data_IF_804915984968
#
_entry.id   IF_804915984968
#
_cell.length_a   1.000
_cell.length_b   1.000
_cell.length_c   1.000
_cell.angle_alpha   90.00
_cell.angle_beta   90.00
_cell.angle_gamma   90.00
#
_symmetry.space_group_name_H-M   'P 1'
#
loop_
_entity.id
_entity.type
_entity.pdbx_description
1 polymer ?
#
# COMPACT_ATOMS: atom_id res chain seq x y z
N UNK A 1 0.26 -29.75 14.81
CA UNK A 1 1.88 -30.02 14.87
C UNK A 1 2.02 -29.25 13.63
N UNK A 2 1.43 -28.86 12.44
CA UNK A 2 1.89 -28.41 11.16
C UNK A 2 2.37 -26.66 11.10
N UNK A 3 1.30 -26.07 11.99
CA UNK A 3 1.15 -24.75 11.63
C UNK A 3 2.45 -24.04 13.27
N UNK A 4 2.88 -24.47 14.28
CA UNK A 4 4.66 -24.40 14.72
C UNK A 4 5.11 -24.40 13.77
N UNK A 5 5.45 -25.41 13.18
CA UNK A 5 6.29 -25.81 11.97
C UNK A 5 6.66 -25.06 10.86
N UNK A 6 5.71 -24.24 10.43
CA UNK A 6 5.11 -23.53 9.56
C UNK A 6 5.74 -21.69 10.18
N UNK A 7 5.62 -21.89 11.27
CA UNK A 7 5.99 -20.26 11.93
C UNK A 7 7.87 -20.40 11.79
N UNK A 8 8.16 -21.77 12.42
CA UNK A 8 9.53 -22.06 12.73
C UNK A 8 10.32 -22.29 11.17
N UNK A 9 9.56 -22.57 10.64
CA UNK A 9 10.21 -22.37 8.77
C UNK A 9 11.44 -20.54 8.76
N UNK A 10 10.23 -19.64 9.30
CA UNK A 10 10.99 -18.45 8.86
C UNK A 10 12.20 -18.44 9.23
N UNK A 11 12.95 -19.29 10.26
CA UNK A 11 13.83 -18.64 10.99
C UNK A 11 14.95 -20.33 10.73
N UNK A 12 14.40 -21.00 9.85
CA UNK A 12 15.14 -22.18 9.08
C UNK A 12 15.25 -22.10 7.72
N UNK A 13 14.49 -22.07 6.97
CA UNK A 13 14.45 -22.54 5.38
C UNK A 13 15.20 -21.51 4.62
N UNK A 14 15.60 -22.18 3.83
CA UNK A 14 16.99 -21.21 3.07
C UNK A 14 15.60 -19.46 2.23
N UNK A 15 16.59 -18.64 2.51
CA UNK A 15 16.22 -17.75 2.66
C UNK A 15 15.35 -16.86 1.37
N UNK A 16 15.94 -17.64 -0.29
CA UNK A 16 15.69 -17.26 -1.27
C UNK A 16 14.20 -18.18 -1.54
N UNK A 17 14.24 -19.06 -1.05
CA UNK A 17 12.80 -19.95 -1.14
C UNK A 17 11.66 -19.51 -0.18
N UNK A 18 11.87 -18.78 0.98
CA UNK A 18 11.33 -18.68 1.80
C UNK A 18 10.67 -17.24 1.32
N UNK A 19 11.58 -16.05 1.02
CA UNK A 19 10.95 -15.03 0.02
C UNK A 19 10.38 -15.25 -0.98
N UNK A 20 10.71 -15.42 -1.85
CA UNK A 20 9.57 -16.41 -3.15
C UNK A 20 8.09 -16.71 -2.47
N UNK A 21 8.30 -17.83 -1.60
CA UNK A 21 6.82 -18.89 -1.04
C UNK A 21 5.43 -17.08 -0.46
N UNK A 22 6.28 -16.17 0.53
CA UNK A 22 5.40 -15.37 0.29
C UNK A 22 5.57 -14.22 -0.58
N UNK A 23 6.69 -13.62 -1.34
CA UNK A 23 6.74 -12.18 -2.13
C UNK A 23 5.72 -12.48 -3.06
N UNK A 24 5.97 -13.51 -3.48
CA UNK A 24 4.77 -14.00 -4.95
C UNK A 24 3.33 -14.21 -4.75
N UNK A 25 2.98 -14.58 -3.79
CA UNK A 25 1.51 -14.74 -2.81
C UNK A 25 1.00 -13.09 -3.36
N UNK A 26 1.84 -12.15 -2.30
CA UNK A 26 1.59 -10.87 -2.07
C UNK A 26 2.04 -9.92 -3.54
N UNK A 27 2.43 -10.14 -4.74
CA UNK A 27 3.21 -9.90 -5.62
C UNK A 27 1.61 -9.97 -6.22
N UNK A 28 1.18 -11.31 -6.60
CA UNK A 28 -0.33 -12.02 -7.33
C UNK A 28 -1.13 -11.41 -6.89
N UNK A 29 -1.42 -11.01 -5.24
CA UNK A 29 -2.87 -10.38 -4.48
C UNK A 29 -2.48 -8.73 -5.28
N UNK A 30 -1.87 -8.23 -4.97
CA UNK A 30 -1.34 -6.79 -5.48
C UNK A 30 -1.56 -6.32 -6.87
N UNK A 31 -1.58 -7.52 -7.72
CA UNK A 31 -1.90 -6.82 -9.37
C UNK A 31 -2.68 -7.82 -9.71
N UNK A 32 -3.57 -8.59 -8.71
CA UNK A 32 -5.06 -8.88 -8.92
C UNK A 32 -5.69 -7.39 -8.64
N UNK A 33 -5.50 -7.09 -7.53
CA UNK A 33 -6.30 -5.70 -6.69
C UNK A 33 -6.14 -4.69 -7.53
N UNK A 34 -4.90 -4.82 -8.49
CA UNK A 34 -4.73 -3.17 -9.36
C UNK A 34 -5.87 -3.58 -10.96
N UNK A 35 -6.08 -4.86 -11.37
CA UNK A 35 -6.64 -5.07 -11.92
C UNK A 35 -8.00 -4.84 -12.19
N UNK A 36 -8.60 -5.29 -10.87
CA UNK A 36 -10.08 -5.33 -10.38
C UNK A 36 -10.73 -3.80 -10.39
N UNK A 37 -9.42 -2.29 -10.10
CA UNK A 37 -9.66 -1.42 -10.14
C UNK A 37 -10.13 -0.88 -11.51
N UNK A 38 -9.17 -1.38 -11.83
CA UNK A 38 -9.77 -0.82 -13.94
C UNK A 38 -10.88 -1.52 -14.13
N UNK A 39 -11.41 -3.13 -13.79
CA UNK A 39 -12.39 -3.43 -14.23
C UNK A 39 -13.51 -2.71 -13.94
N UNK A 40 -13.55 -1.66 -12.41
CA UNK A 40 -14.76 -1.49 -11.85
C UNK A 40 -15.64 -0.19 -12.70
N UNK A 41 -13.80 0.34 -12.69
CA UNK A 41 -13.80 1.90 -13.44
C UNK A 41 -14.48 1.71 -14.95
N UNK A 42 -14.23 0.53 -15.66
CA UNK A 42 -15.00 0.33 -17.16
C UNK A 42 -16.28 -0.39 -16.84
N UNK A 43 -16.82 -1.10 -16.17
CA UNK A 43 -18.12 -1.06 -15.64
C UNK A 43 -19.23 0.24 -15.49
N UNK A 44 -18.51 1.11 -14.59
CA UNK A 44 -19.05 2.51 -14.30
C UNK A 44 -19.13 3.01 -15.29
N UNK A 45 -18.16 2.89 -16.30
CA UNK A 45 -18.10 4.19 -17.27
C UNK A 45 -18.99 3.69 -18.42
N UNK A 46 -18.97 2.54 -18.98
CA UNK A 46 -19.50 1.68 -19.86
C UNK A 46 -21.34 1.88 -19.58
N UNK A 47 -21.47 1.54 -18.43
CA UNK A 47 -23.34 1.36 -18.31
C UNK A 47 -23.55 2.38 -17.19
N UNK A 48 -22.81 3.09 -16.11
CA UNK A 48 -23.43 4.75 -15.43
C UNK A 48 -23.24 5.72 -16.37
N UNK A 49 -22.20 5.65 -16.53
CA UNK A 49 -21.73 7.19 -17.73
C UNK A 49 -20.65 8.31 -17.41
N UNK A 50 -20.52 9.18 -18.04
CA UNK A 50 -19.35 9.64 -17.47
C UNK A 50 -19.40 10.62 -16.39
N UNK A 51 -20.66 10.73 -16.12
CA UNK A 51 -20.45 11.70 -14.67
C UNK A 51 -20.46 10.99 -13.18
N UNK A 52 -20.85 9.83 -13.77
CA UNK A 52 -20.28 8.69 -12.48
C UNK A 52 -18.80 8.10 -12.62
N UNK A 53 -18.06 8.38 -14.05
CA UNK A 53 -16.57 8.04 -13.60
C UNK A 53 -16.14 9.23 -12.51
N UNK A 54 -16.37 10.55 -13.23
CA UNK A 54 -16.43 11.62 -12.64
C UNK A 54 -16.75 11.93 -11.15
N UNK A 55 -17.59 11.29 -10.68
CA UNK A 55 -17.90 11.31 -9.37
C UNK A 55 -16.65 10.35 -8.86
N UNK A 56 -16.35 8.85 -9.45
CA UNK A 56 -15.74 8.20 -8.75
C UNK A 56 -14.38 8.78 -8.84
N UNK A 57 -13.66 9.34 -9.50
CA UNK A 57 -12.34 9.92 -9.93
C UNK A 57 -12.24 11.04 -8.56
N UNK A 58 -13.16 11.35 -8.08
CA UNK A 58 -13.52 12.39 -6.73
C UNK A 58 -13.20 11.98 -5.72
N UNK A 59 -13.88 10.73 -5.62
CA UNK A 59 -13.41 10.00 -4.33
C UNK A 59 -12.14 8.98 -3.90
N UNK A 60 -11.81 9.02 -4.86
CA UNK A 60 -10.56 7.70 -5.14
C UNK A 60 -9.57 8.64 -4.17
N UNK A 61 -8.84 9.73 -4.02
CA UNK A 61 -8.11 10.04 -2.79
C UNK A 61 -8.74 9.86 -1.58
N UNK A 62 -9.74 9.92 -1.35
CA UNK A 62 -10.55 10.00 0.05
C UNK A 62 -10.74 8.49 0.17
N UNK A 63 -10.85 7.61 -0.76
CA UNK A 63 -11.04 6.18 -0.60
C UNK A 63 -9.31 5.36 -0.12
N UNK A 64 -8.52 5.97 -0.66
CA UNK A 64 -6.78 5.77 -0.38
C UNK A 64 -6.41 6.25 1.09
N UNK A 65 -7.30 7.31 1.37
CA UNK A 65 -6.87 7.64 2.56
C UNK A 65 -8.02 6.74 3.81
N UNK A 66 -9.30 6.41 3.55
CA UNK A 66 -10.24 5.63 3.92
C UNK A 66 -9.03 4.08 4.38
N UNK A 67 -8.65 3.46 3.32
CA UNK A 67 -8.01 2.12 3.24
C UNK A 67 -6.78 2.84 4.24
N UNK A 68 -6.01 3.58 4.19
CA UNK A 68 -4.45 3.79 4.98
C UNK A 68 -4.62 3.76 6.74
N UNK A 69 -6.10 3.97 7.04
CA UNK A 69 -6.71 3.75 8.43
C UNK A 69 -6.59 2.46 8.72
N UNK A 70 -7.41 1.28 7.63
CA UNK A 70 -7.31 0.23 8.03
C UNK A 70 -6.21 -0.58 7.91
N UNK A 71 -5.22 -0.41 7.09
CA UNK A 71 -4.03 -0.45 6.57
C UNK A 71 -3.00 -0.38 7.53
N UNK A 72 -3.21 0.67 8.48
CA UNK A 72 -2.17 0.86 9.14
C UNK A 72 -2.20 0.13 10.17
N UNK A 73 -3.47 0.18 11.05
CA UNK A 73 -3.55 -1.06 11.82
C UNK A 73 -2.74 -2.14 11.67
N UNK A 74 -3.39 -2.96 10.85
CA UNK A 74 -2.86 -4.22 9.76
C UNK A 74 -1.24 -4.43 9.97
N UNK A 75 -1.01 -3.48 9.23
CA UNK A 75 0.71 -3.12 9.37
C UNK A 75 1.33 -3.49 10.33
N UNK A 76 0.97 -2.32 11.39
CA UNK A 76 1.44 -2.29 12.72
C UNK A 76 1.18 -3.45 13.37
N UNK A 77 0.22 -4.07 13.72
CA UNK A 77 -0.34 -5.77 14.03
C UNK A 77 0.61 -6.76 13.18
N UNK A 78 0.66 -6.53 12.23
CA UNK A 78 1.06 -7.64 11.24
C UNK A 78 2.84 -7.44 11.50
N UNK A 79 3.45 -6.61 11.90
CA UNK A 79 4.88 -6.31 12.17
C UNK A 79 5.19 -6.40 13.46
N UNK A 80 4.16 -6.14 14.49
CA UNK A 80 4.60 -6.86 15.62
C UNK A 80 4.24 -8.34 16.16
N UNK A 81 3.43 -8.95 15.92
CA UNK A 81 3.10 -10.49 15.41
C UNK A 81 4.09 -10.79 15.03
N UNK A 82 4.71 -10.56 14.26
CA UNK A 82 6.31 -11.02 13.74
C UNK A 82 6.90 -11.18 14.57
N UNK A 83 7.42 -10.09 14.73
CA UNK A 83 8.42 -9.99 16.09
C UNK A 83 8.07 -10.65 17.18
N UNK A 84 6.99 -10.82 17.69
CA UNK A 84 6.67 -11.93 18.81
C UNK A 84 6.47 -13.36 18.74
N UNK A 85 6.18 -13.61 17.29
CA UNK A 85 6.71 -14.73 16.87
C UNK A 85 7.57 -15.37 16.97
N UNK A 86 8.63 -14.34 16.48
CA UNK A 86 10.13 -14.37 16.45
C UNK A 86 10.81 -15.01 17.67
N UNK A 87 10.36 -14.11 18.85
CA UNK A 87 10.65 -14.36 20.31
C UNK A 87 9.99 -15.36 21.04
N UNK A 88 8.84 -16.12 20.37
CA UNK A 88 8.41 -17.21 20.85
C UNK A 88 7.44 -16.80 21.60
N UNK A 89 7.20 -15.53 21.78
CA UNK A 89 5.63 -15.39 22.83
C UNK A 89 4.79 -14.81 21.97
N UNK A 90 4.52 -16.41 22.43
CA UNK A 90 2.80 -16.91 21.16
C UNK A 90 1.51 -16.26 22.12
N UNK A 91 1.83 -16.15 23.36
CA UNK A 91 0.56 -14.88 24.29
C UNK A 91 0.36 -13.54 24.31
N UNK A 92 1.41 -12.90 23.46
CA UNK A 92 1.29 -11.57 23.32
C UNK A 92 0.98 -11.84 21.87
N UNK A 93 1.70 -12.50 20.73
CA UNK A 93 0.88 -12.35 19.77
C UNK A 93 -0.20 -12.55 19.50
N UNK A 94 -0.91 -13.63 20.40
CA UNK A 94 -2.44 -13.91 20.01
C UNK A 94 -3.42 -12.63 20.48
N UNK A 95 -3.32 -11.75 22.18
CA UNK A 95 -2.96 -10.24 22.19
C UNK A 95 -3.11 -9.57 21.02
N UNK A 96 -2.05 -9.56 20.43
CA UNK A 96 -2.27 -8.17 19.41
C UNK A 96 -3.38 -8.85 17.97
N UNK A 97 -3.49 -9.87 17.83
CA UNK A 97 -4.91 -10.34 17.39
C UNK A 97 -6.06 -10.12 17.75
N UNK A 98 -6.00 -9.88 18.79
CA UNK A 98 -7.63 -9.73 19.37
C UNK A 98 -7.63 -7.97 20.11
N UNK A 99 -6.22 -7.32 19.75
CA UNK A 99 -6.26 -5.96 19.87
C UNK A 99 -6.71 -5.65 18.88
N UNK A 100 -6.11 -6.03 17.40
CA UNK A 100 -6.08 -5.65 16.42
C UNK A 100 -7.84 -5.35 15.52
N UNK A 101 -8.35 -6.81 15.93
CA UNK A 101 -9.57 -6.89 15.61
C UNK A 101 -10.79 -5.50 16.41
N UNK A 102 -10.38 -5.62 17.18
CA UNK A 102 -10.97 -4.33 18.74
C UNK A 102 -10.58 -3.14 18.11
N UNK A 103 -9.49 -2.30 17.50
CA UNK A 103 -8.53 -1.45 17.10
C UNK A 103 -9.22 -1.39 15.48
N UNK A 104 -9.33 -2.03 14.78
CA UNK A 104 -10.02 -1.80 13.66
C UNK A 104 -11.17 -1.70 13.76
N UNK A 105 -12.42 -2.06 14.45
CA UNK A 105 -13.60 -1.81 14.46
C UNK A 105 -13.36 -0.04 15.54
N UNK A 106 -12.67 0.00 16.09
CA UNK A 106 -13.30 1.10 16.55
C UNK A 106 -12.68 2.47 15.59
N UNK A 107 -11.75 2.25 15.69
CA UNK A 107 -11.15 3.03 14.20
C UNK A 107 -11.99 3.30 12.63
N UNK A 108 -12.72 1.94 12.43
CA UNK A 108 -13.45 2.29 11.09
C UNK A 108 -15.42 2.90 11.68
N UNK A 109 -15.47 2.47 12.60
CA UNK A 109 -16.42 3.44 13.18
C UNK A 109 -16.34 4.21 13.45
N UNK A 110 -15.64 5.03 14.10
CA UNK A 110 -14.83 6.31 14.38
C UNK A 110 -15.01 7.31 13.08
N UNK A 111 -14.33 6.75 11.75
CA UNK A 111 -14.04 7.05 11.13
C UNK A 111 -15.28 7.11 10.10
N UNK A 112 -15.72 6.34 9.75
CA UNK A 112 -17.21 6.16 9.32
C UNK A 112 -18.33 7.44 9.75
N UNK A 113 -18.09 7.41 11.13
CA UNK A 113 -19.23 8.12 11.33
C UNK A 113 -18.52 9.66 11.82
N UNK A 114 -17.25 10.38 11.62
CA UNK A 114 -16.77 11.46 11.21
C UNK A 114 -17.39 11.74 10.11
N UNK A 115 -16.51 11.04 8.76
CA UNK A 115 -16.82 11.27 7.82
C UNK A 115 -18.22 11.32 6.91
N UNK A 116 -19.04 10.54 7.68
CA UNK A 116 -20.69 10.83 7.36
C UNK A 116 -21.18 12.01 7.46
N UNK A 117 -20.78 12.68 9.05
CA UNK A 117 -21.33 14.02 9.23
C UNK A 117 -20.89 14.72 8.62
N UNK A 118 -19.79 14.77 7.99
CA UNK A 118 -19.15 15.48 7.05
C UNK A 118 -18.63 15.08 5.62
N UNK A 119 -19.53 14.80 4.94
CA UNK A 119 -19.35 14.27 3.70
C UNK A 119 -19.57 15.28 2.43
N UNK A 120 -20.30 15.56 2.59
CA UNK A 120 -20.56 16.42 1.59
C UNK A 120 -19.31 18.27 1.42
N UNK A 121 -19.00 18.07 2.33
CA UNK A 121 -18.11 19.47 2.80
C UNK A 121 -16.65 18.40 2.64
N UNK A 122 -16.38 17.60 2.73
CA UNK A 122 -14.89 16.79 2.39
C UNK A 122 -15.33 15.99 0.86
N UNK A 123 -16.13 15.84 0.27
CA UNK A 123 -15.98 15.62 -1.28
C UNK A 123 -16.25 16.94 -1.83
N UNK A 124 -16.61 18.01 -1.19
CA UNK A 124 -16.28 19.29 -2.57
C UNK A 124 -14.85 19.97 -1.93
N UNK A 125 -14.38 19.50 -0.45
CA UNK A 125 -12.66 19.73 -0.38
C UNK A 125 -12.16 19.69 -1.57
N UNK A 126 -12.28 17.82 -2.03
CA UNK A 126 -11.72 17.00 -3.00
C UNK A 126 -12.04 17.15 -4.65
N UNK A 127 -12.72 18.31 -4.53
CA UNK A 127 -13.29 18.99 -5.92
C UNK A 127 -14.61 18.54 -6.35
N UNK A 128 -15.92 17.87 -5.82
CA UNK A 128 -16.90 17.80 -6.42
C UNK A 128 -17.78 19.08 -6.49
N UNK A 129 -18.13 18.96 -8.14
CA UNK A 129 -19.20 20.21 -7.99
C UNK A 129 -20.16 19.77 -7.86
N UNK A 130 -21.37 20.69 -8.16
CA UNK A 130 -22.64 20.18 -8.07
C UNK A 130 -23.55 19.16 -8.87
N UNK A 131 -23.02 19.24 -10.35
CA UNK A 131 -22.96 17.84 -11.35
C UNK A 131 -22.68 16.55 -10.62
N UNK A 132 -21.50 16.72 -9.98
CA UNK A 132 -20.68 15.11 -9.44
C UNK A 132 -21.07 15.12 -8.38
N UNK A 133 -21.05 15.23 -7.44
CA UNK A 133 -21.62 15.45 -5.58
C UNK A 133 -22.68 14.29 -5.81
N UNK A 134 -23.96 14.62 -6.42
CA UNK A 134 -25.26 13.25 -6.02
C UNK A 134 -24.62 11.38 -6.43
N UNK A 135 -23.44 11.55 -7.50
CA UNK A 135 -22.44 10.42 -7.68
C UNK A 135 -21.23 10.32 -6.42
N UNK A 136 -20.92 10.85 -6.28
CA UNK A 136 -19.65 11.01 -5.28
C UNK A 136 -20.26 10.58 -3.79
N UNK A 137 -21.08 11.26 -3.18
CA UNK A 137 -21.66 11.04 -2.16
C UNK A 137 -22.25 9.51 -2.11
N UNK A 138 -23.39 8.85 -2.90
CA UNK A 138 -23.93 8.07 -3.12
C UNK A 138 -22.82 6.62 -3.11
N UNK A 139 -21.90 7.06 -3.73
CA UNK A 139 -20.97 6.38 -3.82
C UNK A 139 -20.20 6.25 -2.33
N UNK A 140 -19.89 7.47 -1.82
CA UNK A 140 -18.89 7.68 -0.40
C UNK A 140 -19.58 7.50 0.61
N UNK A 141 -20.95 7.32 0.70
CA UNK A 141 -22.09 7.08 2.05
C UNK A 141 -21.86 5.84 1.86
N UNK A 142 -22.30 4.75 0.65
CA UNK A 142 -22.18 3.21 0.64
C UNK A 142 -20.88 2.79 1.41
N UNK A 143 -19.78 3.41 0.72
CA UNK A 143 -18.53 2.83 1.03
C UNK A 143 -18.18 2.80 2.60
N UNK A 144 -18.51 4.13 3.45
CA UNK A 144 -18.68 4.69 4.38
C UNK A 144 -19.22 3.50 5.01
N UNK A 145 -20.65 3.54 5.14
CA UNK A 145 -21.72 2.46 5.46
C UNK A 145 -20.85 1.17 5.96
N UNK A 146 -19.86 0.37 5.29
CA UNK A 146 -19.10 -0.81 5.06
C UNK A 146 -18.09 -0.68 5.68
N UNK A 147 -17.33 0.57 5.87
CA UNK A 147 -16.20 0.63 5.98
C UNK A 147 -15.74 -0.45 7.53
N UNK A 148 -15.85 -0.01 8.29
CA UNK A 148 -15.55 -1.40 9.47
C UNK A 148 -15.22 -2.73 8.61
N UNK A 149 -15.92 -3.09 7.97
CA UNK A 149 -15.64 -4.61 7.56
C UNK A 149 -14.49 -4.28 6.29
N UNK A 150 -14.38 -3.68 5.39
CA UNK A 150 -12.95 -3.15 4.92
C UNK A 150 -11.74 -2.87 5.75
N UNK A 151 -12.08 -2.36 6.97
CA UNK A 151 -10.75 -2.30 8.04
C UNK A 151 -10.32 -3.53 8.79
N UNK A 152 -11.26 -4.10 9.04
CA UNK A 152 -11.20 -5.44 9.61
C UNK A 152 -10.49 -6.21 8.63
N UNK A 153 -11.23 -6.53 7.05
CA UNK A 153 -10.36 -7.39 5.80
C UNK A 153 -9.26 -6.93 5.91
N UNK A 154 -9.06 -5.55 5.54
CA UNK A 154 -7.28 -5.00 5.26
C UNK A 154 -6.70 -5.89 6.67
N UNK A 155 -6.98 -5.53 7.71
CA UNK A 155 -6.39 -5.56 8.98
C UNK A 155 -5.75 -7.36 8.70
N UNK A 156 -6.84 -8.40 9.20
CA UNK A 156 -6.62 -9.46 8.91
C UNK A 156 -6.30 -10.20 7.84
N UNK A 157 -6.04 -9.22 6.31
CA UNK A 157 -5.27 -10.23 5.74
C UNK A 157 -3.71 -9.62 5.82
N UNK A 158 -3.20 -8.69 6.46
CA UNK A 158 -1.75 -8.49 6.87
C UNK A 158 -1.88 -9.27 7.98
N UNK A 159 -2.72 -9.43 9.12
CA UNK A 159 -2.44 -10.33 10.26
C UNK A 159 -2.05 -12.04 9.76
N UNK A 160 -2.90 -12.32 8.62
CA UNK A 160 -2.73 -13.95 7.77
C UNK A 160 -0.97 -14.22 7.35
N UNK A 161 -0.81 -12.98 6.73
CA UNK A 161 0.82 -12.86 6.36
C UNK A 161 1.66 -12.98 7.74
N UNK A 162 1.76 -12.28 8.58
CA UNK A 162 2.16 -12.77 9.97
C UNK A 162 2.34 -13.63 10.31
N UNK A 163 0.99 -14.62 10.43
CA UNK A 163 0.44 -16.09 11.51
C UNK A 163 0.94 -17.28 10.04
N UNK A 164 2.15 -16.75 9.03
CA UNK A 164 2.56 -17.42 8.30
C UNK A 164 1.96 -18.54 7.25
N UNK A 165 0.93 -17.30 6.88
CA UNK A 165 -0.64 -18.03 6.07
C UNK A 165 0.10 -17.12 4.49
N UNK A 166 0.95 -17.03 3.90
CA UNK A 166 0.68 -15.75 2.64
C UNK A 166 -0.17 -16.25 1.49
N UNK A 167 -0.27 -17.57 1.63
CA UNK A 167 -1.13 -17.83 -0.02
C UNK A 167 -2.86 -17.82 0.72
N UNK A 168 -3.15 -18.13 1.87
CA UNK A 168 -4.05 -17.62 2.04
C UNK A 168 -4.38 -16.06 2.28
N UNK A 169 -3.84 -15.40 2.46
CA UNK A 169 -4.36 -14.42 2.40
C UNK A 169 -4.02 -13.49 0.83
N UNK A 170 -3.65 -14.07 0.00
CA UNK A 170 -3.75 -14.11 -1.35
C UNK A 170 -4.63 -15.00 -1.73
N UNK A 171 -5.54 -15.85 -0.97
CA UNK A 171 -6.66 -16.46 -1.90
C UNK A 171 -7.67 -15.31 -1.32
N UNK A 172 -7.59 -15.16 -0.24
CA UNK A 172 -8.73 -13.72 0.30
C UNK A 172 -8.58 -13.12 -0.54
N UNK A 173 -7.60 -12.27 -1.38
CA UNK A 173 -7.65 -10.97 -1.94
C UNK A 173 -8.45 -11.63 -3.67
N UNK A 174 -7.86 -12.60 -4.09
CA UNK A 174 -8.47 -13.00 -5.45
C UNK A 174 -9.65 -13.29 -4.97
N UNK A 175 -10.55 -14.06 -4.36
CA UNK A 175 -11.51 -14.17 -4.01
C UNK A 175 -12.43 -13.03 -3.42
N UNK A 176 -11.72 -11.86 -3.58
CA UNK A 176 -12.45 -10.25 -2.93
C UNK A 176 -12.53 -10.16 -4.45
N UNK A 177 -11.74 -10.09 -5.21
CA UNK A 177 -11.29 -9.61 -6.59
C UNK A 177 -12.84 -10.06 -7.49
N UNK A 178 -12.86 -11.60 -7.40
CA UNK A 178 -13.94 -12.49 -8.14
C UNK A 178 -15.02 -12.13 -7.72
N UNK A 179 -15.66 -12.09 -6.39
CA UNK A 179 -16.81 -12.07 -5.94
C UNK A 179 -17.26 -9.91 -6.30
N UNK A 180 -16.00 -9.25 -6.34
CA UNK A 180 -16.83 -7.88 -7.01
C UNK A 180 -17.48 -7.80 -7.89
N UNK A 181 -15.82 -8.20 -8.87
CA UNK A 181 -16.29 -8.53 -10.61
C UNK A 181 -17.95 -9.09 -10.85
N UNK A 182 -18.25 -10.09 -10.31
CA UNK A 182 -19.32 -10.88 -10.32
C UNK A 182 -20.71 -9.98 -9.96
N UNK A 183 -20.36 -9.67 -8.47
CA UNK A 183 -21.42 -8.50 -7.86
C UNK A 183 -21.46 -7.45 -8.65
N UNK A 184 -20.39 -6.94 -9.73
CA UNK A 184 -20.95 -6.00 -10.00
C UNK A 184 -21.87 -5.76 -11.37
N UNK A 185 -21.43 -7.12 -12.22
CA UNK A 185 -22.37 -7.34 -13.22
C UNK A 185 -23.76 -7.52 -12.58
N UNK A 186 -24.06 -8.30 -11.60
CA UNK A 186 -25.46 -8.19 -10.58
C UNK A 186 -25.74 -6.92 -10.67
N UNK A 187 -25.45 -6.39 -9.75
CA UNK A 187 -25.57 -4.92 -9.27
C UNK A 187 -25.85 -3.85 -10.18
N UNK A 188 -24.77 -3.50 -11.42
CA UNK A 188 -24.85 -2.79 -12.28
C UNK A 188 -25.77 -2.76 -13.61
N UNK A 189 -25.15 -4.51 -13.54
CA UNK A 189 -25.47 -4.32 -15.42
C UNK A 189 -27.24 -5.20 -15.31
N UNK A 190 -27.83 -6.02 -14.16
CA UNK A 190 -29.10 -6.53 -13.74
C UNK A 190 -29.49 -5.61 -13.46
N UNK A 191 -29.52 -5.10 -12.19
CA UNK A 191 -30.08 -4.87 -11.00
C UNK A 191 -30.26 -2.99 -11.01
N UNK A 192 -29.18 -2.31 -12.40
CA UNK A 192 -29.35 -1.23 -12.29
C UNK A 192 -29.09 -0.31 -11.02
N UNK A 193 -28.47 -0.44 -10.44
CA UNK A 193 -28.21 0.45 -8.89
C UNK A 193 -27.27 1.08 -9.41
N UNK A 194 -26.54 1.42 -10.55
CA UNK A 194 -25.45 2.01 -11.12
C UNK A 194 -24.08 2.40 -9.97
N UNK A 195 -23.57 3.74 -9.69
CA UNK A 195 -22.75 3.43 -8.40
C UNK A 195 -22.77 3.05 -7.16
N UNK A 196 -23.96 3.03 -6.68
CA UNK A 196 -24.68 2.35 -5.15
C UNK A 196 -23.81 0.97 -5.27
N UNK A 197 -24.31 0.33 -6.83
CA UNK A 197 -24.13 -1.51 -6.48
C UNK A 197 -22.94 -1.24 -6.76
N UNK A 198 -21.96 -0.89 -7.66
CA UNK A 198 -20.51 -0.87 -7.59
C UNK A 198 -19.79 -0.86 -5.62
N UNK A 199 -20.28 -0.02 -5.10
CA UNK A 199 -19.81 0.28 -4.01
C UNK A 199 -20.46 -1.06 -2.83
N UNK A 200 -21.57 -1.01 -2.97
CA UNK A 200 -21.88 -2.56 -2.37
C UNK A 200 -21.18 -3.77 -2.66
N UNK A 201 -21.02 -4.31 -4.02
CA UNK A 201 -20.16 -4.99 -4.23
C UNK A 201 -19.30 -5.05 -3.64
N UNK A 202 -18.07 -3.75 -3.50
CA UNK A 202 -17.30 -3.81 -2.68
C UNK A 202 -17.12 -3.97 -1.72
N UNK A 203 -18.17 -3.60 -0.80
CA UNK A 203 -18.22 -4.22 0.63
C UNK A 203 -18.60 -5.35 1.01
N UNK A 204 -19.57 -6.38 -0.01
CA UNK A 204 -19.81 -7.10 0.36
C UNK A 204 -18.97 -8.29 -0.07
N UNK A 205 -17.85 -8.23 -1.24
CA UNK A 205 -16.83 -9.22 -1.31
C UNK A 205 -15.79 -8.88 -0.47
N UNK A 206 -15.59 -7.93 0.23
CA UNK A 206 -14.55 -7.93 1.43
C UNK A 206 -15.26 -7.81 2.48
N UNK A 207 -16.60 -8.18 2.83
CA UNK A 207 -17.40 -8.68 4.22
C UNK A 207 -17.33 -10.41 3.78
N UNK A 208 -17.18 -10.80 3.16
CA UNK A 208 -17.36 -12.38 2.91
C UNK A 208 -16.30 -12.86 2.90
N UNK A 209 -15.17 -12.17 2.14
CA UNK A 209 -13.81 -12.47 2.84
C UNK A 209 -13.59 -12.33 4.15
N UNK A 210 -13.59 -11.61 4.71
CA UNK A 210 -13.69 -11.44 6.08
C UNK A 210 -14.36 -12.21 6.99
N UNK A 211 -15.37 -12.85 6.48
CA UNK A 211 -16.04 -14.36 7.38
C UNK A 211 -15.32 -15.18 7.16
N UNK A 212 -14.85 -15.48 5.99
CA UNK A 212 -13.67 -16.52 5.68
C UNK A 212 -12.39 -16.28 6.24
N UNK A 213 -11.55 -15.20 6.18
CA UNK A 213 -10.74 -14.80 7.23
C UNK A 213 -11.08 -15.40 8.89
N UNK A 214 -12.29 -14.77 9.51
CA UNK A 214 -12.25 -15.03 10.58
C UNK A 214 -12.57 -15.95 10.84
N UNK A 215 -13.08 -17.39 9.81
CA UNK A 215 -12.88 -18.89 9.99
C UNK A 215 -11.77 -19.20 9.94
N UNK A 216 -10.93 -19.50 9.78
CA UNK A 216 -9.39 -19.77 9.79
C UNK A 216 -8.73 -19.20 10.95
N UNK A 217 -8.97 -18.18 11.67
CA UNK A 217 -8.65 -17.50 13.35
C UNK A 217 -9.71 -18.05 13.59
N UNK A 218 -10.56 -18.74 13.92
CA UNK A 218 -11.37 -19.71 14.34
C UNK A 218 -11.06 -21.09 15.22
N UNK A 219 -10.05 -21.21 14.14
CA UNK A 219 -9.82 -23.04 14.26
C UNK A 219 -8.27 -22.56 15.49
N UNK A 220 -9.14 -23.98 16.77
CA UNK A 220 -8.24 -24.09 17.96
C UNK A 220 -6.85 -24.82 17.14
N UNK A 221 -6.70 -25.53 16.37
CA UNK A 221 -5.36 -25.96 16.04
C UNK A 221 -4.25 -24.73 15.68
N UNK A 222 -4.81 -23.66 15.28
CA UNK A 222 -4.32 -22.79 14.72
C UNK A 222 -2.93 -22.36 15.83
N UNK A 223 -1.72 -21.47 15.30
CA UNK A 223 -0.82 -20.52 16.67
C UNK A 223 -1.42 -19.25 17.06
N UNK A 224 -1.96 -18.84 16.25
CA UNK A 224 -2.63 -17.50 16.37
C UNK A 224 -4.15 -17.82 15.89
N UNK A 225 -5.03 -18.13 17.17
CA UNK A 225 -6.13 -18.00 17.14
C UNK A 225 -7.63 -17.86 18.28
N UNK A 226 -8.34 -17.34 18.00
CA UNK A 226 -9.74 -16.82 18.42
C UNK A 226 -9.67 -16.99 19.99
N UNK A 227 -9.52 -16.54 20.69
CA UNK A 227 -10.01 -17.01 22.05
C UNK A 227 -10.65 -15.57 22.88
N UNK A 228 -11.66 -16.02 24.13
CA UNK A 228 -12.04 -15.37 24.60
C UNK A 228 -10.95 -14.34 25.75
N UNK A 229 -11.37 -12.81 26.23
CA UNK A 229 -10.33 -12.69 26.88
C UNK A 229 -9.16 -11.15 26.00
N UNK A 230 -8.72 -11.69 24.96
CA UNK A 230 -8.03 -11.15 24.00
C UNK A 230 -8.43 -9.97 23.67
N UNK A 231 -9.52 -9.24 23.42
CA UNK A 231 -10.16 -8.55 22.87
C UNK A 231 -10.28 -7.18 23.62
N UNK A 232 -9.51 -7.59 24.91
CA UNK A 232 -9.39 -6.18 26.01
C UNK A 232 -8.18 -5.21 25.12
N UNK A 233 -8.30 -4.16 25.33
CA UNK A 233 -7.42 -3.32 24.64
C UNK A 233 -6.19 -3.43 25.90
N UNK A 234 -5.15 -3.59 25.33
CA UNK A 234 -3.69 -3.02 26.42
C UNK A 234 -3.32 -1.81 25.64
N UNK A 235 -3.05 -0.60 26.46
CA UNK A 235 -2.30 0.36 25.89
C UNK A 235 -0.64 0.13 25.21
N UNK A 236 -0.26 -0.46 25.73
CA UNK A 236 1.20 -0.81 25.37
C UNK A 236 0.99 -1.64 23.79
N UNK A 237 0.17 -2.94 23.60
CA UNK A 237 0.25 -2.93 22.51
C UNK A 237 -0.31 -2.32 21.61
N UNK A 238 -1.58 -1.25 21.96
CA UNK A 238 -2.09 -0.32 20.83
C UNK A 238 -1.33 0.90 20.58
N UNK A 239 -0.31 1.20 21.40
CA UNK A 239 0.42 2.19 21.56
C UNK A 239 1.55 1.42 20.07
N UNK A 240 2.27 0.25 20.34
CA UNK A 240 2.72 -0.24 19.57
C UNK A 240 2.61 -0.47 17.91
N UNK A 241 1.21 -0.68 17.84
CA UNK A 241 0.35 -1.14 16.78
C UNK A 241 0.25 0.07 15.95
N UNK A 242 -0.37 1.24 16.80
CA UNK A 242 -0.51 2.85 15.65
C UNK A 242 1.02 3.25 15.86
N UNK A 243 1.91 2.87 16.65
CA UNK A 243 3.22 3.68 16.19
C UNK A 243 3.75 3.41 15.11
N UNK A 244 3.50 2.21 14.87
CA UNK A 244 4.33 1.37 13.59
C UNK A 244 3.54 1.64 12.62
N UNK A 245 2.32 1.70 12.53
CA UNK A 245 0.77 1.79 11.16
C UNK A 245 0.98 3.09 11.02
N UNK A 246 1.41 4.16 11.89
CA UNK A 246 1.44 5.69 11.73
C UNK A 246 2.76 6.18 10.41
N UNK A 247 3.51 5.19 9.88
CA UNK A 247 4.24 5.38 9.19
C UNK A 247 3.80 5.48 7.60
N UNK A 248 3.29 4.16 7.22
CA UNK A 248 2.35 3.77 6.38
C UNK A 248 1.27 4.87 5.94
N UNK A 249 0.58 4.83 6.98
CA UNK A 249 -0.37 6.05 7.12
C UNK A 249 -0.32 7.62 6.26
N UNK A 250 0.52 8.02 7.04
CA UNK A 250 1.24 9.58 6.50
C UNK A 250 2.08 9.38 5.35
N UNK A 251 2.68 8.09 5.05
CA UNK A 251 3.14 8.00 3.39
C UNK A 251 1.75 8.39 2.63
N UNK A 252 0.79 7.52 2.31
CA UNK A 252 -0.56 7.68 1.82
C UNK A 252 -1.08 8.87 1.79
N UNK A 253 -0.99 9.66 3.22
CA UNK A 253 -1.57 10.99 3.16
C UNK A 253 -0.93 11.71 2.51
N UNK A 254 0.43 11.69 2.60
CA UNK A 254 1.24 12.63 1.90
C UNK A 254 1.20 12.76 0.53
N UNK A 255 1.13 11.59 0.12
CA UNK A 255 0.93 11.21 -1.52
C UNK A 255 -0.06 11.57 -2.07
N UNK A 256 -1.27 11.95 -1.50
CA UNK A 256 -2.39 12.48 -1.54
C UNK A 256 -2.05 13.70 -2.10
N UNK A 257 -1.53 14.54 -0.62
CA UNK A 257 -1.20 16.11 -1.13
C UNK A 257 -0.19 16.08 -2.59
N UNK A 258 0.44 15.50 -1.93
CA UNK A 258 1.55 15.93 -3.53
C UNK A 258 0.77 15.74 -5.17
N UNK A 259 0.22 14.84 -4.92
CA UNK A 259 -0.28 14.66 -6.25
C UNK A 259 -1.26 15.62 -6.84
N UNK A 260 -2.06 16.61 -5.70
CA UNK A 260 -2.37 17.78 -5.77
C UNK A 260 -1.68 18.96 -6.24
N UNK A 261 -0.59 18.75 -5.65
CA UNK A 261 0.38 20.06 -6.12
C UNK A 261 1.32 20.38 -7.38
N UNK A 262 1.38 18.62 -7.69
CA UNK A 262 2.13 17.98 -8.73
C UNK A 262 0.36 18.23 -10.25
N UNK A 263 -0.36 18.13 -9.95
CA UNK A 263 -1.38 18.69 -11.01
C UNK A 263 -1.40 20.21 -10.87
N UNK A 264 -1.32 21.05 -10.17
CA UNK A 264 -1.29 22.37 -10.34
C UNK A 264 -0.41 22.86 -10.94
N UNK A 265 1.05 22.18 -10.66
CA UNK A 265 2.32 22.94 -11.42
C UNK A 265 2.32 22.65 -13.01
N UNK A 266 1.62 21.24 -13.42
CA UNK A 266 1.41 20.34 -14.70
C UNK A 266 0.32 21.60 -15.32
N UNK A 267 -0.73 22.12 -14.82
CA UNK A 267 -1.14 22.58 -15.29
C UNK A 267 -1.09 24.48 -15.86
N UNK A 268 -0.45 24.63 -14.41
CA UNK A 268 0.46 26.10 -14.52
C UNK A 268 1.13 25.95 -15.88
N UNK A 269 2.43 25.09 -15.86
CA UNK A 269 3.38 25.33 -16.37
C UNK A 269 3.21 24.25 -18.00
N UNK A 270 2.18 23.37 -18.03
CA UNK A 270 2.57 22.38 -19.47
C UNK A 270 0.87 22.53 -20.30
N UNK A 271 -0.49 22.99 -19.30
CA UNK A 271 -1.43 22.97 -19.70
C UNK A 271 -2.06 21.54 -19.41
N UNK A 272 -3.15 21.13 -19.77
CA UNK A 272 -4.26 19.97 -19.14
C UNK A 272 -3.30 18.59 -19.91
N UNK A 273 -2.79 18.79 -21.33
CA UNK A 273 -2.01 18.10 -21.86
C UNK A 273 -0.36 17.48 -20.88
N UNK A 274 -0.31 18.12 -20.59
CA UNK A 274 0.69 17.51 -19.48
C UNK A 274 0.40 17.29 -18.29
N UNK A 275 -1.17 17.17 -17.87
CA UNK A 275 -1.23 16.35 -16.61
C UNK A 275 -2.00 15.06 -17.74
N UNK A 276 -2.49 14.88 -18.46
CA UNK A 276 -2.67 14.05 -19.40
C UNK A 276 -0.79 12.73 -19.58
N UNK A 277 -0.08 13.55 -19.76
CA UNK A 277 1.16 12.77 -19.75
C UNK A 277 2.01 12.92 -18.65
N UNK A 278 1.29 12.99 -17.67
CA UNK A 278 1.65 12.75 -16.28
C UNK A 278 1.02 11.06 -15.88
N UNK A 279 -0.43 11.58 -16.44
CA UNK A 279 -1.20 10.25 -16.25
C UNK A 279 -1.03 9.08 -16.07
N UNK A 280 -0.61 9.45 -17.47
CA UNK A 280 -0.03 7.69 -18.41
C UNK A 280 1.39 7.11 -18.05
N UNK A 281 2.14 8.40 -17.56
CA UNK A 281 3.26 7.95 -16.73
C UNK A 281 3.25 7.28 -15.63
N UNK A 282 2.86 8.12 -14.81
CA UNK A 282 2.28 7.36 -13.72
C UNK A 282 1.54 6.17 -13.51
N UNK A 283 0.45 5.84 -14.67
CA UNK A 283 0.16 4.52 -14.56
C UNK A 283 1.03 2.91 -14.61
N UNK A 284 2.30 3.61 -16.04
CA UNK A 284 2.78 2.59 -16.17
C UNK A 284 4.03 2.56 -15.17
N UNK A 285 4.60 3.51 -13.90
CA UNK A 285 5.42 3.49 -13.14
C UNK A 285 4.51 2.28 -11.96
N UNK A 286 3.37 2.53 -11.71
CA UNK A 286 2.28 1.82 -10.71
C UNK A 286 2.58 0.42 -11.21
N UNK A 287 2.41 0.18 -11.65
CA UNK A 287 2.26 -1.47 -11.71
C UNK A 287 3.66 -1.71 -11.59
N UNK A 288 4.94 -1.18 -11.33
CA UNK A 288 6.34 -2.03 -10.77
C UNK A 288 6.47 -1.63 -9.37
N UNK A 289 5.94 -0.43 -9.30
CA UNK A 289 5.52 0.18 -7.82
C UNK A 289 4.84 -1.15 -6.95
N UNK A 290 3.89 -1.51 -7.39
CA UNK A 290 2.81 -2.66 -6.86
C UNK A 290 3.26 -4.16 -6.95
N UNK A 291 4.37 -4.28 -7.62
CA UNK A 291 5.03 -5.52 -7.72
C UNK A 291 6.22 -5.71 -6.36
N UNK A 292 6.88 -4.47 -6.42
CA UNK A 292 7.64 -3.92 -5.09
C UNK A 292 6.84 -3.72 -3.49
N UNK A 293 6.01 -3.01 -3.79
CA UNK A 293 4.67 -3.18 -2.59
C UNK A 293 4.78 -4.64 -2.06
N UNK A 294 4.37 -5.41 -3.04
CA UNK A 294 3.92 -6.94 -2.83
C UNK A 294 5.37 -7.71 -2.38
N UNK A 295 6.14 -7.75 -2.62
CA UNK A 295 7.83 -7.80 -2.30
C UNK A 295 8.36 -7.29 -1.01
N UNK A 296 7.82 -6.25 -0.56
CA UNK A 296 7.91 -5.81 0.54
C UNK A 296 6.58 -6.57 1.67
N UNK A 297 5.45 -6.57 1.34
CA UNK A 297 4.59 -7.15 2.12
C UNK A 297 4.91 -8.57 2.35
N UNK A 298 5.46 -9.76 1.33
CA UNK A 298 6.54 -10.60 1.87
C UNK A 298 7.21 -10.70 2.81
N UNK A 299 8.33 -9.56 2.16
CA UNK A 299 9.40 -9.24 3.36
C UNK A 299 9.25 -9.56 4.61
N UNK A 300 8.46 -8.59 5.18
CA UNK A 300 7.87 -8.04 6.14
C UNK A 300 8.22 -9.60 6.83
N UNK A 301 7.22 -10.00 7.67
CA UNK A 301 7.03 -11.37 8.28
C UNK A 301 8.03 -11.97 8.62
N UNK A 302 9.45 -12.04 7.19
CA UNK A 302 10.39 -12.79 7.49
C UNK A 302 11.20 -12.30 8.40
N UNK A 303 11.73 -10.58 7.69
CA UNK A 303 12.07 -9.68 8.41
C UNK A 303 12.31 -9.66 9.54
N UNK A 304 10.35 -9.34 10.23
CA UNK A 304 10.25 -9.15 11.99
C UNK A 304 10.40 -10.53 12.62
N UNK A 305 10.49 -12.30 11.91
CA UNK A 305 10.54 -13.01 12.90
C UNK A 305 11.60 -12.58 13.24
N UNK A 306 13.02 -12.56 12.29
CA UNK A 306 14.49 -12.89 12.23
C UNK A 306 14.96 -12.42 13.21
N UNK A 307 14.54 -10.67 13.13
CA UNK A 307 14.49 -10.00 14.19
C UNK A 307 14.11 -10.02 15.77
N UNK A 308 13.25 -10.80 15.87
CA UNK A 308 12.46 -11.25 17.00
C UNK A 308 13.32 -12.67 17.55
N UNK A 309 13.75 -13.21 16.89
CA UNK A 309 14.40 -14.19 17.16
C UNK A 309 16.19 -13.84 17.03
N UNK A 310 16.64 -12.70 17.28
CA UNK A 310 18.08 -12.52 17.23
C UNK A 310 18.74 -13.08 15.70
N UNK A 311 18.09 -13.72 14.73
CA UNK A 311 19.16 -14.11 14.23
C UNK A 311 19.43 -13.06 12.97
N UNK A 312 19.86 -11.80 13.29
CA UNK A 312 20.40 -10.95 12.32
C UNK A 312 21.14 -11.26 11.00
N UNK A 313 22.04 -12.26 10.96
CA UNK A 313 22.82 -12.79 9.43
C UNK A 313 21.51 -12.96 8.45
N UNK A 314 20.62 -13.52 9.04
CA UNK A 314 19.14 -13.97 8.38
C UNK A 314 18.51 -13.09 7.76
N UNK A 315 18.08 -11.95 8.62
CA UNK A 315 17.22 -10.69 8.57
C UNK A 315 17.89 -9.86 7.28
N UNK A 316 19.26 -9.76 7.70
CA UNK A 316 19.87 -8.91 6.71
C UNK A 316 20.43 -9.58 5.52
N UNK A 317 20.13 -11.07 5.25
CA UNK A 317 20.43 -11.68 4.05
C UNK A 317 18.66 -11.72 3.22
N UNK A 318 17.50 -11.73 3.85
CA UNK A 318 16.32 -11.23 3.31
C UNK A 318 16.51 -10.08 2.95
N UNK A 319 16.44 -8.82 3.67
CA UNK A 319 16.40 -7.46 3.15
C UNK A 319 17.65 -7.13 1.92
N UNK A 320 18.96 -8.28 1.84
CA UNK A 320 19.78 -7.72 0.96
C UNK A 320 19.19 -8.50 -0.46
N UNK A 321 18.59 -9.58 -0.36
CA UNK A 321 17.79 -10.33 -1.88
C UNK A 321 16.73 -9.31 -1.97
N UNK A 322 15.67 -8.86 -1.27
CA UNK A 322 14.96 -8.06 -1.32
C UNK A 322 14.90 -6.32 -1.84
N UNK A 323 16.36 -6.54 -1.81
CA UNK A 323 16.89 -4.94 -2.75
C UNK A 323 17.47 -4.87 -3.69
N UNK A 324 18.20 -6.48 -4.19
CA UNK A 324 18.44 -7.16 -5.50
C UNK A 324 17.06 -6.96 -5.91
N UNK A 325 15.78 -8.02 -5.82
CA UNK A 325 14.89 -8.36 -6.72
C UNK A 325 14.04 -7.00 -6.72
N UNK A 326 13.84 -5.96 -6.00
CA UNK A 326 13.23 -4.64 -6.19
C UNK A 326 13.59 -3.84 -7.37
N UNK A 327 15.39 -3.99 -7.07
CA UNK A 327 15.91 -3.39 -7.94
C UNK A 327 15.95 -3.93 -9.82
N UNK A 328 15.61 -5.32 -9.48
CA UNK A 328 15.70 -6.00 -10.83
C UNK A 328 14.37 -5.60 -11.47
N UNK A 329 13.01 -5.69 -10.70
CA UNK A 329 12.13 -5.31 -10.79
C UNK A 329 12.15 -3.63 -11.19
N UNK A 330 12.24 -2.98 -10.66
CA UNK A 330 12.46 -1.56 -11.12
C UNK A 330 13.00 -1.46 -12.71
N UNK A 331 14.34 -1.72 -12.54
CA UNK A 331 15.36 -1.85 -13.69
C UNK A 331 14.42 -2.38 -15.09
N UNK A 332 13.28 -3.47 -14.78
CA UNK A 332 12.64 -3.90 -15.84
C UNK A 332 11.87 -2.99 -16.38
N UNK A 333 11.19 -1.85 -15.45
CA UNK A 333 10.11 -1.00 -15.58
C UNK A 333 11.09 -0.03 -16.04
N UNK A 334 12.30 0.32 -15.98
CA UNK A 334 13.11 1.27 -16.19
C UNK A 334 13.32 1.42 -17.98
N UNK A 335 14.04 0.11 -17.54
CA UNK A 335 14.29 -0.11 -19.22
C UNK A 335 13.02 -0.52 -20.18
N UNK A 336 11.46 -0.86 -19.80
CA UNK A 336 10.82 -0.56 -21.10
C UNK A 336 10.68 1.42 -21.33
N UNK A 337 10.60 1.19 -20.02
CA UNK A 337 10.36 3.09 -20.50
C UNK A 337 11.42 3.60 -21.50
N UNK A 338 12.85 3.30 -21.48
CA UNK A 338 13.41 3.57 -21.50
C UNK A 338 13.73 3.53 -22.84
N UNK A 339 13.98 2.07 -23.83
CA UNK A 339 13.98 1.66 -25.12
C UNK A 339 12.75 1.49 -25.60
N UNK A 340 11.14 1.38 -25.58
CA UNK A 340 10.30 0.74 -25.76
C UNK A 340 9.18 2.16 -25.41
N UNK A 341 9.21 3.00 -25.20
CA UNK A 341 8.22 3.87 -24.74
C UNK A 341 7.07 4.31 -25.47
N UNK A 342 6.93 4.36 -26.76
CA UNK A 342 6.03 4.66 -27.65
C UNK A 342 5.19 3.49 -27.52
N UNK A 343 5.77 2.17 -27.54
CA UNK A 343 4.50 1.21 -27.54
C UNK A 343 3.80 1.09 -25.92
N UNK A 344 4.79 1.67 -24.94
CA UNK A 344 4.00 1.54 -23.84
C UNK A 344 3.01 2.81 -23.31
N UNK A 345 3.22 3.69 -24.06
CA UNK A 345 2.45 4.98 -24.33
C UNK A 345 0.98 4.69 -25.26
N UNK A 346 1.39 4.19 -26.37
CA UNK A 346 0.42 3.74 -26.95
C UNK A 346 -1.10 2.83 -26.71
N UNK A 347 -0.34 2.17 -25.54
CA UNK A 347 -1.41 1.06 -24.72
C UNK A 347 -2.55 1.94 -24.26
N UNK A 348 -2.61 3.83 -23.98
CA UNK A 348 -2.91 4.68 -23.42
C UNK A 348 -3.95 5.43 -24.34
N UNK A 349 -2.89 5.56 -25.30
CA UNK A 349 -3.36 6.75 -26.40
C UNK A 349 -3.16 6.83 -27.65
N UNK A 350 -4.19 7.25 -28.77
CA UNK A 350 -3.53 7.55 -29.84
C UNK A 350 -3.19 8.47 -30.37
N UNK A 351 -3.77 9.89 -29.36
CA UNK A 351 -3.21 11.04 -30.08
C UNK A 351 -1.62 11.18 -29.84
N UNK A 352 -1.24 11.87 -31.48
CA UNK A 352 0.35 11.83 -31.58
C UNK A 352 1.34 12.86 -30.70
N UNK A 353 0.43 13.99 -30.21
CA UNK A 353 0.91 15.13 -29.31
C UNK A 353 0.83 14.36 -28.38
N UNK A 354 -0.12 13.85 -27.40
CA UNK A 354 -0.12 13.47 -26.39
C UNK A 354 1.25 12.10 -26.01
N UNK A 355 1.38 11.80 -26.95
CA UNK A 355 2.01 10.19 -27.08
C UNK A 355 3.38 10.58 -26.79
N UNK A 356 3.52 12.23 -28.00
CA UNK A 356 5.36 12.72 -27.85
C UNK A 356 5.23 13.92 -26.78
N UNK A 357 4.64 13.94 -26.00
CA UNK A 357 4.31 14.91 -24.47
C UNK A 357 4.84 13.56 -23.40
N UNK A 358 3.87 12.74 -23.63
CA UNK A 358 4.12 11.19 -22.46
C UNK A 358 5.65 11.01 -22.92
N UNK A 359 6.05 10.49 -24.08
CA UNK A 359 7.22 9.67 -24.29
C UNK A 359 8.45 10.81 -23.45
N UNK A 360 8.27 12.26 -23.42
CA UNK A 360 9.17 12.79 -22.85
C UNK A 360 9.78 13.29 -21.21
N UNK A 361 7.81 13.19 -20.86
CA UNK A 361 7.68 13.04 -19.54
C UNK A 361 7.81 11.68 -18.84
N UNK A 362 8.06 10.85 -19.36
CA UNK A 362 7.97 9.39 -19.21
C UNK A 362 9.54 9.16 -18.68
N UNK A 363 10.88 9.59 -19.85
CA UNK A 363 11.99 9.41 -19.66
C UNK A 363 13.01 10.07 -18.57
N UNK A 364 11.82 11.44 -18.24
CA UNK A 364 12.32 11.87 -17.17
C UNK A 364 12.20 11.36 -15.99
N UNK A 365 10.66 11.34 -15.66
CA UNK A 365 10.38 10.62 -14.66
C UNK A 365 10.89 9.52 -14.09
N UNK A 366 10.92 8.57 -15.30
CA UNK A 366 11.48 7.29 -14.74
C UNK A 366 12.99 6.85 -14.47
N UNK A 367 14.06 8.00 -15.36
CA UNK A 367 15.39 8.01 -14.92
C UNK A 367 15.93 7.74 -13.60
N UNK A 368 15.74 7.98 -12.47
CA UNK A 368 15.83 7.16 -11.23
C UNK A 368 15.42 5.86 -10.51
N UNK A 369 14.20 5.69 -11.58
CA UNK A 369 13.00 4.42 -11.19
C UNK A 369 14.32 3.58 -10.75
N UNK A 370 15.53 2.70 -11.00
CA UNK A 370 15.97 1.54 -11.02
C UNK A 370 16.51 1.63 -9.19
N UNK A 371 16.50 2.50 -8.44
CA UNK A 371 17.38 3.55 -7.35
C UNK A 371 16.37 2.58 -6.20
N UNK A 372 14.87 3.61 -6.77
CA UNK A 372 13.41 3.94 -5.91
C UNK A 372 12.71 2.43 -5.20
N UNK A 373 13.42 0.83 -5.83
CA UNK A 373 13.50 -0.17 -5.00
C UNK A 373 14.10 -0.40 -4.03
N UNK A 374 15.50 0.16 -4.04
CA UNK A 374 16.31 0.09 -2.63
C UNK A 374 15.81 1.05 -1.64
N UNK A 375 15.13 2.33 -2.06
CA UNK A 375 14.82 2.91 -1.48
C UNK A 375 13.44 2.44 -0.03
N UNK A 376 12.55 1.82 -1.27
CA UNK A 376 11.30 1.65 -0.60
C UNK A 376 11.45 0.08 0.52
N UNK A 377 12.45 -0.99 -0.11
CA UNK A 377 13.24 -1.57 0.85
C UNK A 377 13.34 -1.34 2.00
N UNK A 378 14.42 -0.48 2.02
CA UNK A 378 15.28 0.21 2.97
C UNK A 378 13.93 0.55 4.19
N UNK A 379 12.97 1.84 3.47
CA UNK A 379 12.51 2.21 4.64
C UNK A 379 10.95 1.53 5.02
N UNK A 380 10.86 0.24 4.44
CA UNK A 380 9.91 -0.91 5.19
C UNK A 380 11.17 -1.88 6.11
N UNK A 381 11.71 -2.13 5.96
CA UNK A 381 12.89 -2.56 6.81
C UNK A 381 12.58 -2.25 7.90
N UNK A 382 13.08 -0.65 8.39
CA UNK A 382 12.97 -0.12 9.63
C UNK A 382 11.97 -0.08 10.21
N UNK A 383 10.39 -0.06 9.80
CA UNK A 383 9.08 -0.86 9.45
C UNK A 383 9.14 -1.97 10.56
N UNK A 384 9.62 -2.77 9.51
CA UNK A 384 9.15 -4.23 9.77
C UNK A 384 10.28 -4.31 11.81
N UNK A 385 11.11 -4.03 11.37
CA UNK A 385 11.83 -3.97 12.63
C UNK A 385 11.36 -2.92 14.32
N UNK A 386 10.30 -2.16 13.87
CA UNK A 386 9.83 -1.63 14.89
C UNK A 386 10.11 -0.15 15.11
N UNK A 387 11.58 0.31 13.61
CA UNK A 387 11.87 1.77 14.38
C UNK A 387 11.64 2.37 13.68
N UNK A 388 10.37 2.78 13.83
CA UNK A 388 8.79 4.06 13.50
C UNK A 388 9.57 4.82 12.86
N UNK A 389 10.57 5.53 13.86
CA UNK A 389 10.55 7.11 13.67
C UNK A 389 11.71 7.21 12.16
N UNK A 390 12.86 6.20 11.91
CA UNK A 390 13.52 6.16 10.98
C UNK A 390 12.59 5.50 9.79
N UNK A 391 11.49 5.18 9.81
CA UNK A 391 10.78 4.61 8.96
C UNK A 391 10.34 6.13 8.70
N UNK A 392 9.29 7.06 9.38
CA UNK A 392 8.60 8.36 9.32
C UNK A 392 9.56 8.76 8.40
N UNK A 393 11.11 9.09 9.08
CA UNK A 393 11.80 10.00 8.14
C UNK A 393 12.12 10.12 6.78
N UNK A 394 12.10 8.30 6.73
CA UNK A 394 12.87 8.19 5.09
C UNK A 394 11.39 8.74 4.48
N UNK A 395 10.23 8.02 4.73
CA UNK A 395 8.91 8.24 4.26
C UNK A 395 8.48 9.69 4.12
N UNK A 396 8.78 10.18 4.59
CA UNK A 396 8.50 11.73 4.47
C UNK A 396 9.45 12.55 4.07
N UNK A 397 10.16 12.21 4.01
CA UNK A 397 11.58 13.28 3.66
C UNK A 397 11.12 13.14 2.05
N UNK A 398 11.56 12.23 1.62
CA UNK A 398 11.10 11.97 0.05
C UNK A 398 9.98 13.01 -0.82
N UNK A 399 9.10 13.11 0.00
CA UNK A 399 7.87 13.92 -0.50
C UNK A 399 7.58 15.03 0.14
N UNK A 400 7.82 14.90 1.35
CA UNK A 400 7.75 16.36 1.88
C UNK A 400 9.12 17.94 2.05
N UNK A 401 10.18 17.20 2.17
CA UNK A 401 11.64 17.76 2.24
C UNK A 401 12.29 17.67 0.89
N UNK A 402 12.19 17.09 0.38
CA UNK A 402 12.61 17.20 -0.93
C UNK A 402 11.66 17.12 -2.20
N UNK A 403 10.53 16.20 -3.05
CA UNK A 403 9.88 16.27 -3.66
C UNK A 403 9.38 18.06 -3.72
N UNK A 404 8.10 18.17 -2.64
CA UNK A 404 7.48 19.41 -2.52
C UNK A 404 8.46 21.01 -2.73
N UNK A 405 9.36 21.52 -2.21
CA UNK A 405 10.39 22.03 -2.51
C UNK A 405 10.89 22.44 -3.44
N UNK A 406 11.18 21.04 -4.69
CA UNK A 406 11.62 21.01 -5.68
C UNK A 406 10.25 21.09 -6.91
N UNK A 407 9.11 20.69 -6.36
CA UNK A 407 8.09 21.00 -7.30
C UNK A 407 7.62 22.68 -7.35
N UNK A 408 8.41 23.28 -6.06
CA UNK A 408 8.24 24.65 -6.09
C UNK A 408 9.32 25.35 -7.18
N UNK A 409 10.67 25.04 -6.96
CA UNK A 409 11.08 25.80 -6.92
C UNK A 409 12.51 25.56 -8.73
N UNK A 410 12.05 24.60 -9.20
CA UNK A 410 12.54 23.97 -10.27
C UNK A 410 11.81 24.56 -11.34
N UNK A 411 10.37 24.18 -11.51
CA UNK A 411 9.24 25.04 -12.78
C UNK A 411 9.86 26.10 -12.54
N UNK A 412 10.29 27.54 -11.52
CA UNK A 412 10.66 28.83 -12.50
C UNK A 412 12.04 28.84 -13.05
N UNK A 413 12.67 27.82 -13.12
CA UNK A 413 14.02 27.78 -14.07
C UNK A 413 13.78 27.09 -15.20
N UNK A 414 12.93 26.03 -15.26
CA UNK A 414 12.52 25.30 -16.09
C UNK A 414 11.44 24.57 -17.29
N UNK A 415 10.89 25.40 -16.39
CA UNK A 415 9.28 25.46 -16.52
C UNK A 415 8.56 24.11 -16.64
N UNK A 416 8.01 23.55 -17.26
CA UNK A 416 6.93 21.90 -17.96
C UNK A 416 8.51 20.73 -17.39
N UNK A 417 9.82 21.16 -17.69
CA UNK A 417 10.93 20.18 -17.99
C UNK A 417 11.34 20.29 -16.11
N UNK A 418 11.00 21.32 -15.48
CA UNK A 418 11.51 21.03 -13.86
C UNK A 418 10.19 20.47 -13.25
N UNK A 419 9.29 20.21 -13.58
CA UNK A 419 7.87 19.84 -12.84
C UNK A 419 8.68 18.60 -12.94
N UNK A 420 8.67 17.82 -14.21
CA UNK A 420 9.35 16.49 -14.56
C UNK A 420 10.43 16.01 -14.05
N UNK A 421 11.47 16.98 -13.93
CA UNK A 421 13.05 16.99 -12.62
C UNK A 421 12.76 16.85 -11.59
N UNK A 422 11.64 17.26 -11.02
CA UNK A 422 11.67 17.07 -9.69
C UNK A 422 11.08 16.21 -9.02
N UNK A 423 11.06 14.99 -9.59
CA UNK A 423 10.74 13.70 -9.06
C UNK A 423 11.96 12.97 -9.25
N UNK A 424 12.57 12.46 -10.02
CA UNK A 424 13.90 11.80 -9.96
C UNK A 424 14.73 12.43 -9.22
N UNK A 425 14.64 13.73 -9.26
CA UNK A 425 15.96 14.59 -7.92
C UNK A 425 15.67 14.25 -6.89
N UNK A 426 14.24 14.07 -6.60
CA UNK A 426 13.85 13.54 -4.97
C UNK A 426 14.21 12.43 -5.01
N UNK A 427 13.89 11.58 -5.93
CA UNK A 427 13.57 10.40 -5.58
C UNK A 427 15.68 9.68 -5.36
N UNK A 428 16.08 10.48 -5.85
CA UNK A 428 17.95 10.24 -6.22
C UNK A 428 18.38 10.88 -4.35
N UNK A 429 18.16 12.57 -4.24
CA UNK A 429 17.95 12.23 -2.51
C UNK A 429 17.92 11.54 -2.02
N UNK A 430 16.18 11.44 -1.72
CA UNK A 430 15.84 10.08 -0.64
C UNK A 430 16.20 8.73 -0.60
N UNK A 431 17.11 8.06 -1.72
CA UNK A 431 17.70 6.78 -2.09
C UNK A 431 19.43 6.99 -1.32
N UNK A 432 20.15 8.44 -2.08
CA UNK A 432 20.97 8.57 -0.93
C UNK A 432 20.98 8.80 0.74
N UNK A 433 19.78 9.23 1.26
CA UNK A 433 19.47 9.30 3.06
C UNK A 433 19.14 8.20 2.95
N UNK A 434 18.82 7.33 2.53
CA UNK A 434 18.50 5.63 2.77
C UNK A 434 19.65 5.23 2.93
N UNK A 435 20.00 5.13 2.24
CA UNK A 435 21.91 4.42 2.01
C UNK A 435 22.31 4.52 3.37
N UNK A 436 22.82 5.96 3.64
CA UNK A 436 23.49 6.81 4.88
C UNK A 436 23.11 5.86 5.82
N UNK A 437 21.51 6.32 6.21
CA UNK A 437 20.88 6.30 7.37
C UNK A 437 20.94 4.16 7.62
N UNK A 438 20.76 3.60 6.95
CA UNK A 438 20.86 2.35 7.04
C UNK A 438 22.37 1.78 7.48
N UNK A 439 23.48 2.28 6.59
CA UNK A 439 25.28 2.13 6.81
C UNK A 439 24.98 2.73 8.00
N UNK A 440 24.41 3.76 8.61
CA UNK A 440 25.01 4.11 10.21
C UNK A 440 23.87 3.49 10.70
N UNK A 441 23.07 3.00 10.51
CA UNK A 441 22.47 2.13 11.77
C UNK A 441 22.64 0.92 11.61
N UNK A 442 23.37 0.42 10.70
CA UNK A 442 24.16 -1.40 10.61
C UNK A 442 25.76 -1.05 11.77
N UNK A 443 26.42 -0.07 11.36
CA UNK A 443 27.63 -0.25 12.06
C UNK A 443 27.28 0.40 13.39
N UNK A 444 25.89 1.16 13.95
CA UNK A 444 26.02 1.33 15.37
C UNK A 444 25.72 -0.17 15.94
N UNK A 445 24.42 -0.73 15.24
CA UNK A 445 24.18 -2.08 15.88
C UNK A 445 25.41 -3.06 15.79
N UNK A 446 26.05 -2.72 15.21
CA UNK A 446 27.80 -3.82 15.27
C UNK A 446 28.09 -3.80 16.56
N UNK A 447 28.04 -2.38 16.52
CA UNK A 447 28.88 -2.23 17.93
C UNK A 447 28.33 -3.04 18.98
N UNK A 448 26.81 -2.43 19.28
CA UNK A 448 26.04 -3.05 20.27
C UNK A 448 26.07 -3.97 21.17
N UNK A 449 26.18 -5.01 19.57
CA UNK A 449 26.20 -6.51 19.33
C UNK A 449 27.78 -6.95 20.24
N UNK A 450 28.64 -6.49 19.73
CA UNK A 450 29.75 -6.88 20.10
C UNK A 450 29.99 -6.11 21.85
N UNK A 451 30.05 -5.37 22.05
CA UNK A 451 29.62 -4.83 23.47
C UNK A 451 28.75 -5.74 24.16
N UNK A 452 27.69 -6.05 23.96
CA UNK A 452 27.24 -7.36 24.61
C UNK A 452 27.73 -9.13 24.75
N UNK A 453 28.29 -9.17 24.10
CA UNK A 453 29.39 -10.59 23.81
C UNK A 453 30.26 -10.31 24.96
N UNK A 454 31.27 -8.95 24.94
CA UNK A 454 32.23 -8.71 25.59
C UNK A 454 31.64 -8.50 27.11
#
# INVERSE_FOLDING_TARGET
MDNKKATLELGTKPVGKLLAQYALPAITAMTAASLYNIIDRIFIGQIVGPMAISGLAITFPFMNLAAAFGAAVGIGASTTISVKLGQKDYQTAENILGNTITLNLIVGLTFAGVCLLFLDSILRFFGASDATLPYAHDFMHTILLGNVFSHMYFGMNAVLRAASKPKKAMCATIFTVVMNILLDVVFIRWWHWGIKGAALATIISQTLALCWQMTLFANKNELLHLKRGIYKLKANLVKNIISIGISPFLMNACACVIVIFINNQLVRFGGDMSVGAYSIGNSIAMIFIMFVIGLNQGMQPIAGYNYGAQQYERMMRVVKLSIITATCIMLTGWSLAMFVPYHCVRLFTTNPELIKRSINALHIIMMMFPLIGCQMVITNFFQCIGKVKISIFLSLSRQLLFLLPLLILLPNFYEINGVWASMPTSDFIAVVVAIITMTVYLRRFKKDMQSKNS
#
